data_IF_276096773548
#
_entry.id   IF_276096773548
#
_cell.length_a   1.000
_cell.length_b   1.000
_cell.length_c   1.000
_cell.angle_alpha   90.00
_cell.angle_beta   90.00
_cell.angle_gamma   90.00
#
_symmetry.space_group_name_H-M   'P 1'
#
loop_
_entity.id
_entity.type
_entity.pdbx_description
1 polymer ?
#
# COMPACT_ATOMS: atom_id res chain seq x y z
N UNK A 1 17.34 -13.59 -2.83
CA UNK A 1 15.67 -12.87 -2.43
C UNK A 1 14.79 -12.49 -3.62
N UNK A 2 13.56 -12.03 -3.60
CA UNK A 2 12.91 -12.45 -4.22
C UNK A 2 11.75 -10.84 -4.37
N UNK A 3 11.58 -9.89 -5.51
CA UNK A 3 11.02 -8.57 -5.05
C UNK A 3 9.96 -8.58 -6.13
N UNK A 4 9.04 -7.34 -6.18
CA UNK A 4 7.63 -7.86 -6.54
C UNK A 4 7.88 -6.15 -7.64
N UNK A 5 7.11 -5.91 -8.83
CA UNK A 5 7.23 -4.57 -9.31
C UNK A 5 6.22 -4.43 -9.71
N UNK A 6 4.79 -3.33 -9.54
CA UNK A 6 3.79 -2.70 -10.04
C UNK A 6 3.93 -1.35 -10.41
N UNK A 7 3.60 -1.01 -11.15
CA UNK A 7 2.49 0.06 -11.91
C UNK A 7 1.16 0.02 -12.40
N UNK A 8 0.56 1.41 -11.81
CA UNK A 8 -0.31 1.59 -12.33
C UNK A 8 -0.58 3.18 -12.48
N UNK A 9 -1.48 3.53 -13.61
CA UNK A 9 -1.74 4.63 -14.00
C UNK A 9 -2.92 5.00 -13.60
N UNK A 10 -3.28 6.60 -13.10
CA UNK A 10 -4.13 6.98 -12.58
C UNK A 10 -4.98 8.39 -13.42
N UNK A 11 -5.92 8.44 -14.16
CA UNK A 11 -6.75 9.71 -14.90
C UNK A 11 -6.98 10.43 -13.97
N UNK A 12 -6.59 11.57 -14.14
CA UNK A 12 -7.50 12.84 -13.45
C UNK A 12 -6.89 12.61 -11.80
N UNK A 13 -6.08 12.10 -11.96
CA UNK A 13 -5.68 12.09 -10.10
C UNK A 13 -4.45 13.06 -9.48
N UNK A 14 -4.58 14.10 -8.80
CA UNK A 14 -3.94 14.54 -7.73
C UNK A 14 -2.51 13.54 -7.15
N UNK A 15 -1.39 14.14 -7.43
CA UNK A 15 -0.23 13.36 -6.66
C UNK A 15 -0.48 13.85 -5.07
N UNK A 16 -1.01 14.65 -5.05
CA UNK A 16 -1.26 14.37 -3.47
C UNK A 16 -2.01 13.65 -2.64
N UNK A 17 -3.28 13.89 -4.24
CA UNK A 17 -4.67 13.07 -3.27
C UNK A 17 -3.82 11.30 -3.51
N UNK A 18 -2.95 11.06 -4.21
CA UNK A 18 -2.44 9.94 -4.67
C UNK A 18 -1.98 9.40 -2.85
N UNK A 19 -1.37 10.05 -2.38
CA UNK A 19 -0.23 10.60 -1.38
C UNK A 19 -1.16 10.27 -0.55
N UNK A 20 -1.96 10.72 -0.04
CA UNK A 20 -3.28 11.31 0.99
C UNK A 20 -3.89 9.51 1.17
N UNK A 21 -4.29 8.84 0.01
CA UNK A 21 -4.65 7.09 -0.14
C UNK A 21 -3.65 6.85 0.47
N UNK A 22 -2.10 6.54 0.85
CA UNK A 22 -1.37 5.57 1.35
C UNK A 22 -0.95 6.11 2.42
N UNK A 23 -1.22 7.51 3.46
CA UNK A 23 -0.68 7.73 4.36
C UNK A 23 -2.00 8.43 5.44
N UNK A 24 -2.95 8.16 4.74
CA UNK A 24 -4.08 8.77 5.91
C UNK A 24 -5.00 7.31 6.41
N UNK A 25 -5.85 7.25 7.69
CA UNK A 25 -6.63 6.37 7.56
C UNK A 25 -7.62 6.23 7.47
N UNK A 26 -8.26 7.51 6.60
CA UNK A 26 -9.42 7.79 5.25
C UNK A 26 -8.96 7.37 4.19
N UNK A 27 -7.72 7.37 3.85
CA UNK A 27 -7.08 6.73 2.54
C UNK A 27 -7.15 5.55 2.83
N UNK A 28 -6.94 4.88 3.37
CA UNK A 28 -6.36 3.22 3.80
C UNK A 28 -7.75 2.56 3.55
N UNK A 29 -8.24 2.80 4.99
CA UNK A 29 -9.43 2.66 4.70
C UNK A 29 -10.89 2.66 3.36
N UNK A 30 -10.32 3.14 2.57
CA UNK A 30 -11.07 3.80 1.46
C UNK A 30 -10.79 2.82 0.25
N UNK A 31 -9.55 2.22 0.16
CA UNK A 31 -9.15 1.69 -0.83
C UNK A 31 -8.61 -0.13 -0.30
N UNK A 32 -7.97 -0.22 0.64
CA UNK A 32 -7.56 -1.48 1.19
C UNK A 32 -7.73 -2.60 2.63
N UNK A 33 -8.20 -1.95 3.23
CA UNK A 33 -8.62 -2.62 4.33
C UNK A 33 -9.51 -1.86 5.49
N UNK A 34 -11.08 -1.96 5.79
CA UNK A 34 -12.00 -1.61 6.00
C UNK A 34 -11.44 -1.13 7.83
N UNK A 35 -10.09 -1.85 8.35
CA UNK A 35 -9.53 -1.51 9.68
C UNK A 35 -8.23 -1.46 9.55
N UNK A 36 -7.98 -0.22 9.67
CA UNK A 36 -6.61 0.27 10.10
C UNK A 36 -6.35 1.27 11.26
N UNK A 37 -5.62 1.46 11.87
CA UNK A 37 -4.79 2.59 12.81
C UNK A 37 -3.86 3.12 11.59
N UNK A 38 -3.61 4.70 11.56
CA UNK A 38 -2.73 5.07 11.09
C UNK A 38 -2.87 6.35 11.76
N UNK A 39 -1.56 6.41 12.87
CA UNK A 39 -1.37 7.11 13.54
C UNK A 39 -1.05 8.65 13.23
N UNK A 40 -0.23 8.41 12.23
CA UNK A 40 0.31 9.89 11.43
C UNK A 40 1.40 9.14 10.22
N UNK A 41 2.16 10.14 9.65
CA UNK A 41 2.82 9.78 8.47
C UNK A 41 4.56 10.03 8.95
N UNK A 42 4.70 10.41 9.90
CA UNK A 42 6.09 10.97 10.67
C UNK A 42 6.77 9.53 10.26
N UNK A 43 8.18 9.98 10.18
CA UNK A 43 9.23 8.54 9.98
C UNK A 43 9.18 7.98 11.76
N UNK A 44 9.21 7.03 11.99
CA UNK A 44 8.96 5.89 12.81
C UNK A 44 7.32 6.02 13.08
N UNK A 45 6.90 6.66 12.81
CA UNK A 45 4.89 6.10 12.60
C UNK A 45 4.73 4.41 12.08
N UNK A 46 4.01 3.53 13.08
CA UNK A 46 3.32 2.33 12.26
C UNK A 46 1.65 2.58 12.14
N UNK A 47 1.79 1.83 11.09
CA UNK A 47 0.45 2.00 10.25
C UNK A 47 0.02 0.62 10.43
N UNK A 48 -1.00 0.43 11.59
CA UNK A 48 -1.65 -1.46 11.90
C UNK A 48 -3.14 -1.60 11.66
N UNK A 49 -2.70 -2.58 10.30
CA UNK A 49 -3.97 -2.76 9.00
C UNK A 49 -4.20 -4.48 9.62
N UNK A 50 -6.05 -4.41 10.00
CA UNK A 50 -6.52 -6.01 10.29
C UNK A 50 -7.04 -6.11 8.79
N UNK A 51 -6.87 -7.80 8.71
CA UNK A 51 -7.90 -8.52 7.57
C UNK A 51 -8.56 -9.69 8.44
N UNK A 52 -9.29 -9.75 7.16
CA UNK A 52 -10.44 -10.70 7.68
C UNK A 52 -9.81 -12.57 7.89
N UNK A 53 -10.13 -13.09 8.71
CA UNK A 53 -9.84 -14.54 9.44
C UNK A 53 -8.14 -14.42 9.58
N UNK A 54 -7.05 -13.53 9.89
CA UNK A 54 -6.35 -13.62 10.10
C UNK A 54 -5.91 -13.42 11.58
N UNK A 55 -5.20 -13.87 12.42
CA UNK A 55 -4.84 -13.70 13.76
C UNK A 55 -4.50 -12.47 14.31
N UNK A 56 -3.40 -12.09 13.22
CA UNK A 56 -2.77 -10.82 13.17
C UNK A 56 -2.68 -9.79 12.73
N UNK A 57 -1.88 -8.44 13.12
CA UNK A 57 -2.32 -7.39 12.44
C UNK A 57 -0.55 -7.06 11.50
N UNK A 58 -0.68 -6.53 10.46
CA UNK A 58 0.29 -5.95 9.55
C UNK A 58 0.30 -4.47 10.29
N UNK A 59 1.28 -4.58 10.47
CA UNK A 59 2.22 -3.54 11.12
C UNK A 59 3.21 -3.14 10.30
N UNK A 60 3.19 -1.66 9.15
CA UNK A 60 4.44 -1.06 8.67
C UNK A 60 4.84 0.70 9.19
N UNK A 61 6.04 -0.05 9.80
CA UNK A 61 7.16 1.35 10.08
C UNK A 61 7.45 2.25 8.45
N UNK A 62 6.76 3.61 9.02
CA UNK A 62 7.17 4.53 8.22
C UNK A 62 8.69 5.28 8.07
N UNK A 63 9.43 4.77 7.11
CA UNK A 63 10.94 5.33 7.44
C UNK A 63 11.33 6.18 6.19
N UNK A 64 10.37 6.27 5.31
CA UNK A 64 10.20 7.29 4.62
C UNK A 64 8.96 8.47 3.95
N UNK A 65 8.78 9.47 4.35
CA UNK A 65 7.52 9.93 3.56
C UNK A 65 7.83 11.27 3.12
N UNK A 66 8.20 11.73 1.76
CA UNK A 66 8.25 12.78 1.27
C UNK A 66 6.85 12.93 -0.03
N UNK A 67 6.12 14.26 0.76
CA UNK A 67 4.81 14.70 0.18
C UNK A 67 4.84 14.61 -1.43
N UNK A 68 3.59 13.67 -1.90
CA UNK A 68 3.17 13.65 -3.18
C UNK A 68 4.44 13.11 -3.99
N UNK A 69 5.62 12.39 -3.32
CA UNK A 69 6.50 11.96 -4.14
C UNK A 69 6.79 10.61 -3.80
N UNK A 70 7.41 10.33 -2.78
CA UNK A 70 7.61 8.84 -1.88
C UNK A 70 6.98 8.50 -0.79
N UNK A 71 6.53 7.05 -0.57
CA UNK A 71 6.48 6.54 0.60
C UNK A 71 7.11 5.01 0.99
N UNK A 72 7.88 5.18 2.07
CA UNK A 72 8.61 3.57 2.46
C UNK A 72 8.61 3.14 3.54
N UNK A 73 7.97 2.55 3.92
CA UNK A 73 7.54 1.21 5.04
C UNK A 73 8.19 -0.07 5.33
N UNK A 74 8.99 -0.58 6.21
CA UNK A 74 9.65 -1.47 6.80
C UNK A 74 8.31 -2.61 7.29
N UNK A 75 8.05 -3.40 7.16
CA UNK A 75 7.09 -4.41 7.88
C UNK A 75 7.67 -5.03 9.10
N UNK A 76 7.17 -4.74 10.04
CA UNK A 76 7.58 -4.76 11.33
C UNK A 76 6.54 -6.18 12.24
N UNK A 77 5.59 -6.48 11.56
CA UNK A 77 4.76 -7.37 11.90
C UNK A 77 3.81 -7.78 10.65
N UNK A 78 3.66 -9.00 10.74
CA UNK A 78 2.46 -9.67 9.89
C UNK A 78 2.77 -11.15 9.57
N UNK A 79 2.59 -11.53 8.92
CA UNK A 79 2.42 -13.17 8.76
C UNK A 79 3.74 -13.97 8.30
N UNK A 80 4.23 -14.60 8.27
CA UNK A 80 5.49 -15.02 8.34
C UNK A 80 5.42 -14.94 6.48
N UNK A 81 6.83 -14.32 6.24
CA UNK A 81 7.70 -14.36 4.73
C UNK A 81 7.02 -12.45 4.77
N UNK A 82 6.08 -11.86 5.48
CA UNK A 82 6.57 -10.93 5.56
C UNK A 82 7.11 -9.89 6.34
N UNK A 83 6.96 -10.21 7.63
CA UNK A 83 8.21 -9.26 8.43
C UNK A 83 9.67 -9.36 7.68
N UNK A 84 9.97 -8.00 7.94
CA UNK A 84 11.66 -7.90 7.67
C UNK A 84 11.40 -7.70 5.56
N UNK A 85 10.40 -7.43 5.15
CA UNK A 85 10.34 -6.92 3.66
C UNK A 85 9.55 -5.23 3.85
N UNK A 86 10.23 -4.82 2.55
CA UNK A 86 9.91 -3.51 2.65
C UNK A 86 9.20 -2.85 1.33
N UNK A 87 8.24 -2.53 1.60
CA UNK A 87 6.78 -1.77 0.70
C UNK A 87 7.06 -0.37 0.56
N UNK A 88 7.36 0.12 -1.06
CA UNK A 88 8.06 1.31 -1.74
C UNK A 88 7.11 1.90 -2.14
N UNK A 89 6.54 2.91 -2.18
CA UNK A 89 5.75 3.73 -3.40
C UNK A 89 6.52 5.00 -3.72
N UNK A 90 6.08 4.71 -5.25
CA UNK A 90 6.89 6.34 -5.82
C UNK A 90 5.72 6.70 -6.81
N UNK A 91 5.77 8.15 -7.07
CA UNK A 91 4.45 8.69 -7.02
C UNK A 91 4.55 9.83 -8.12
N UNK A 92 4.34 9.84 -9.19
CA UNK A 92 4.65 10.99 -10.07
C UNK A 92 3.82 11.62 -10.94
N UNK A 93 3.77 12.61 -11.24
CA UNK A 93 2.74 13.53 -12.25
C UNK A 93 3.15 13.18 -13.34
N UNK A 94 2.28 12.96 -14.62
CA UNK A 94 2.76 12.66 -16.05
C UNK A 94 1.52 12.80 -16.79
N UNK A 95 1.57 14.52 -16.92
CA UNK A 95 0.33 15.70 -17.26
C UNK A 95 -0.69 15.32 -16.59
N UNK A 96 -1.85 14.96 -17.28
CA UNK A 96 -3.45 15.12 -16.26
C UNK A 96 -3.28 13.50 -15.45
N UNK A 97 -2.05 12.63 -15.66
CA UNK A 97 -2.39 11.28 -14.77
C UNK A 97 -1.58 11.50 -13.71
N UNK A 98 -1.54 11.04 -13.03
CA UNK A 98 -0.44 9.99 -12.01
C UNK A 98 -0.07 8.46 -11.98
N UNK A 99 1.13 8.42 -11.70
CA UNK A 99 1.81 6.95 -11.90
C UNK A 99 2.03 6.87 -10.64
N UNK A 100 1.58 5.81 -10.14
CA UNK A 100 2.34 5.37 -9.23
C UNK A 100 2.98 3.75 -9.63
N UNK A 101 4.00 3.62 -8.09
CA UNK A 101 4.90 2.55 -8.94
C UNK A 101 5.04 1.63 -7.68
N UNK A 102 4.80 1.03 -7.16
CA UNK A 102 4.68 -0.41 -5.62
C UNK A 102 5.78 -1.54 -6.58
N UNK A 103 7.17 -1.05 -5.29
CA UNK A 103 8.00 -2.24 -5.20
C UNK A 103 7.75 -2.89 -3.58
N UNK A 104 7.91 -3.89 -3.60
CA UNK A 104 7.87 -5.05 -2.61
C UNK A 104 8.84 -5.87 -2.16
N UNK A 105 10.03 -5.90 -1.22
CA UNK A 105 11.24 -6.08 -1.69
C UNK A 105 11.48 -6.98 -0.30
N UNK A 106 12.49 -7.90 -0.96
CA UNK A 106 13.30 -8.50 0.53
C UNK A 106 12.44 -9.70 0.17
N UNK A 107 11.59 -10.74 0.12
CA UNK A 107 11.11 -11.88 0.36
C UNK A 107 12.47 -12.67 -0.37
N UNK A 108 12.40 -13.89 0.82
CA UNK A 108 13.39 -14.95 1.10
C UNK A 108 13.18 -15.81 -0.31
N UNK A 109 12.17 -16.45 -1.10
CA UNK A 109 12.27 -16.70 -2.46
C UNK A 109 11.17 -16.67 -3.24
N UNK A 110 10.88 -16.90 -4.04
CA UNK A 110 9.66 -17.06 -5.22
C UNK A 110 9.11 -18.69 -4.95
N UNK A 111 8.25 -18.09 -3.92
CA UNK A 111 8.02 -19.42 -2.92
C UNK A 111 5.93 -19.43 -3.71
N UNK A 112 5.08 -20.12 -3.05
CA UNK A 112 3.53 -20.07 -3.65
C UNK A 112 3.12 -18.70 -2.87
N UNK A 113 3.67 -18.18 -1.38
CA UNK A 113 3.21 -17.66 -0.65
C UNK A 113 3.78 -16.01 -1.55
N UNK A 114 4.94 -15.75 -2.03
CA UNK A 114 5.00 -14.92 -2.62
C UNK A 114 4.23 -14.42 -4.12
N UNK A 115 3.85 -15.56 -4.90
CA UNK A 115 3.44 -15.57 -5.85
C UNK A 115 1.71 -15.24 -5.78
N UNK A 116 1.40 -15.70 -4.58
CA UNK A 116 -0.12 -15.30 -3.76
C UNK A 116 -0.08 -13.68 -3.79
N UNK A 117 0.60 -13.46 -3.00
CA UNK A 117 0.88 -12.26 -2.77
C UNK A 117 0.93 -10.75 -4.05
N UNK A 118 1.70 -11.61 -4.97
CA UNK A 118 2.00 -10.45 -6.15
C UNK A 118 0.46 -10.22 -6.64
N UNK A 119 -0.26 -11.47 -6.97
CA UNK A 119 -1.86 -11.34 -7.47
C UNK A 119 -2.74 -10.33 -6.74
N UNK A 120 -2.53 -10.62 -5.32
CA UNK A 120 -3.02 -9.57 -4.33
C UNK A 120 -2.70 -7.94 -4.24
N UNK A 121 -1.86 -7.81 -4.63
CA UNK A 121 -1.03 -6.60 -5.26
C UNK A 121 -1.66 -6.13 -5.89
N UNK A 122 -1.98 -7.11 -7.05
CA UNK A 122 -2.65 -6.61 -8.35
C UNK A 122 -4.02 -6.29 -8.04
N UNK A 123 -5.00 -7.03 -7.39
CA UNK A 123 -6.45 -7.01 -7.06
C UNK A 123 -6.20 -5.63 -6.09
N UNK A 124 -5.30 -5.34 -4.90
CA UNK A 124 -5.12 -4.08 -4.26
C UNK A 124 -5.09 -3.02 -4.89
N UNK A 125 -4.24 -2.85 -5.86
CA UNK A 125 -3.95 -1.75 -6.38
C UNK A 125 -5.05 -1.14 -7.60
N UNK A 126 -5.41 -2.21 -8.28
CA UNK A 126 -6.92 -1.67 -9.00
C UNK A 126 -8.08 -1.00 -8.20
N UNK A 127 -8.18 -2.17 -7.03
CA UNK A 127 -9.15 -0.71 -6.02
C UNK A 127 -8.52 0.33 -5.24
N UNK A 128 -7.13 0.39 -5.44
CA UNK A 128 -6.70 1.92 -5.27
C UNK A 128 -7.03 2.79 -6.63
N UNK A 129 -7.06 2.33 -7.57
CA UNK A 129 -7.03 3.51 -8.77
C UNK A 129 -8.31 3.46 -8.81
N UNK A 130 -9.56 2.77 -8.76
CA UNK A 130 -10.98 2.79 -8.81
C UNK A 130 -11.60 3.55 -7.50
N UNK A 131 -10.71 3.69 -6.47
CA UNK A 131 -10.78 4.71 -5.10
C UNK A 131 -10.36 6.13 -5.93
N UNK A 132 -9.07 6.65 -6.28
CA UNK A 132 -8.78 7.90 -6.81
C UNK A 132 -9.49 8.54 -7.72
N UNK A 133 -9.80 7.51 -8.84
CA UNK A 133 -10.49 7.92 -10.35
C UNK A 133 -11.82 8.38 -9.60
N UNK A 134 -12.75 7.36 -8.67
CA UNK A 134 -13.92 8.18 -8.55
C UNK A 134 -14.64 8.37 -7.51
N UNK A 135 -13.63 8.43 -5.99
CA UNK A 135 -13.94 8.92 -5.14
C UNK A 135 -14.49 7.90 -4.19
N UNK A 136 -15.56 7.23 -4.75
CA UNK A 136 -16.03 6.03 -3.96
C UNK A 136 -15.19 4.67 -2.98
N UNK A 137 -15.40 5.25 -2.04
CA UNK A 137 -15.14 4.19 -0.73
C UNK A 137 -15.46 3.00 -0.90
N UNK A 138 -14.46 1.73 -1.22
CA UNK A 138 -14.92 0.49 -1.69
C UNK A 138 -13.53 -0.35 -1.11
N UNK A 139 -13.18 -0.21 0.38
CA UNK A 139 -12.19 -1.00 0.66
C UNK A 139 -11.75 -2.68 -0.51
N UNK A 140 -11.13 -3.14 -0.85
CA UNK A 140 -11.08 -4.46 -1.03
C UNK A 140 -11.04 -5.51 0.14
N UNK A 141 -10.65 -5.33 1.32
CA UNK A 141 -11.03 -5.79 2.65
C UNK A 141 -12.47 -5.46 3.10
N UNK A 142 -13.65 -5.39 3.17
CA UNK A 142 -14.72 -5.15 3.98
C UNK A 142 -14.88 -6.24 4.82
N UNK A 143 -14.85 -5.83 6.25
CA UNK A 143 -15.57 -6.94 7.07
C UNK A 143 -15.68 -6.26 8.49
#
# INVERSE_FOLDING_TARGET
MADMHHLIQLQGVDTADAYAALTTGDGITGWWTSRADVPGTDVGDVLTMSFPDAPMTWDMRVDRADPSSRVEWDCIGGPPGWKGTRVMWDIESAGDQAVVRLDHTGFASVDDMFRTVTVGWAQMLLSLKAYLETGARAPFFDF
#
